data_IF_302117968729
#
_entry.id   IF_302117968729
#
_cell.length_a   1.000
_cell.length_b   1.000
_cell.length_c   1.000
_cell.angle_alpha   90.00
_cell.angle_beta   90.00
_cell.angle_gamma   90.00
#
_symmetry.space_group_name_H-M   'P 1'
#
loop_
_entity.id
_entity.type
_entity.pdbx_description
1 polymer ?
#
# COMPACT_ATOMS: atom_id res chain seq x y z
N UNK A 1 19.54 0.37 5.58
CA UNK A 1 19.07 -0.47 6.28
C UNK A 1 17.27 -0.18 5.74
N UNK A 2 16.70 -1.56 5.00
CA UNK A 2 15.44 -1.02 3.66
C UNK A 2 15.09 -2.93 3.85
N UNK A 3 15.28 -3.34 4.98
CA UNK A 3 14.85 -4.64 4.78
C UNK A 3 13.33 -4.85 5.37
N UNK A 4 12.42 -3.89 5.62
CA UNK A 4 11.48 -3.95 6.24
C UNK A 4 10.35 -3.97 5.83
N UNK A 5 10.03 -2.95 4.63
CA UNK A 5 8.86 -2.23 3.84
C UNK A 5 8.40 -3.30 3.14
N UNK A 6 8.95 -3.86 2.32
CA UNK A 6 9.30 -4.49 1.15
C UNK A 6 8.36 -6.24 1.32
N UNK A 7 8.54 -6.66 3.12
CA UNK A 7 8.35 -7.57 3.47
C UNK A 7 6.70 -7.46 3.44
N UNK A 8 5.98 -6.48 4.33
CA UNK A 8 4.63 -6.43 4.22
C UNK A 8 4.13 -6.26 3.07
N UNK A 9 4.57 -5.77 1.93
CA UNK A 9 3.60 -5.90 0.39
C UNK A 9 4.15 -7.28 0.37
N UNK A 10 4.81 -8.24 0.10
CA UNK A 10 5.31 -9.92 0.01
C UNK A 10 4.28 -10.33 0.86
N UNK A 11 4.13 -10.18 1.62
CA UNK A 11 3.16 -11.19 2.60
C UNK A 11 1.59 -10.52 1.88
N UNK A 12 1.43 -9.04 2.03
CA UNK A 12 0.18 -9.15 1.54
C UNK A 12 -0.45 -9.90 0.70
N UNK A 13 0.38 -9.64 -0.79
CA UNK A 13 0.41 -11.15 -1.97
C UNK A 13 0.27 -12.10 -1.64
N UNK A 14 1.26 -12.77 -0.42
CA UNK A 14 1.16 -14.19 -0.31
C UNK A 14 -0.19 -14.83 -0.09
N UNK A 15 -0.60 -13.74 0.77
CA UNK A 15 -1.56 -13.98 1.91
C UNK A 15 -3.50 -13.75 0.87
N UNK A 16 -3.37 -12.46 0.09
CA UNK A 16 -4.35 -12.29 -0.52
C UNK A 16 -3.83 -12.18 -2.23
N UNK A 17 -3.07 -12.89 -2.56
CA UNK A 17 -2.94 -12.57 -4.04
C UNK A 17 -4.02 -12.26 -4.86
N UNK A 18 -5.75 -12.53 -4.49
CA UNK A 18 -6.54 -11.51 -6.15
C UNK A 18 -5.89 -9.82 -5.98
N UNK A 19 -5.74 -9.76 -4.94
CA UNK A 19 -5.47 -8.03 -4.57
C UNK A 19 -4.16 -7.38 -5.44
N UNK A 20 -3.07 -8.65 -6.00
CA UNK A 20 -2.31 -7.99 -7.18
C UNK A 20 -2.85 -7.42 -8.63
N UNK A 21 -4.15 -8.28 -8.50
CA UNK A 21 -4.90 -7.59 -9.54
C UNK A 21 -5.21 -6.07 -9.86
N UNK A 22 -5.35 -5.49 -8.48
CA UNK A 22 -5.75 -3.89 -8.65
C UNK A 22 -4.39 -3.40 -9.20
N UNK A 23 -3.19 -4.17 -8.88
CA UNK A 23 -1.60 -3.11 -9.77
C UNK A 23 -1.88 -3.31 -10.97
N UNK A 24 -2.44 -2.60 -11.91
CA UNK A 24 -2.14 -2.58 -13.44
C UNK A 24 -0.97 -3.08 -13.25
N UNK A 25 0.50 -2.61 -13.25
CA UNK A 25 1.92 -2.55 -13.45
C UNK A 25 2.64 -3.94 -13.02
N UNK A 26 1.72 -4.29 -11.50
CA UNK A 26 2.54 -5.40 -11.19
C UNK A 26 1.99 -6.76 -11.39
N UNK A 27 0.50 -6.88 -12.05
CA UNK A 27 0.16 -8.48 -12.01
C UNK A 27 0.20 -9.34 -12.73
N UNK A 28 1.97 -8.96 -13.16
CA UNK A 28 2.65 -10.50 -13.67
C UNK A 28 3.75 -11.05 -12.49
N UNK A 29 3.72 -10.11 -11.35
CA UNK A 29 4.51 -10.38 -10.32
C UNK A 29 4.13 -11.51 -9.63
N UNK A 30 3.66 -12.59 -9.50
CA UNK A 30 3.21 -14.17 -8.66
C UNK A 30 4.22 -14.46 -7.98
N UNK A 31 5.13 -14.03 -7.88
CA UNK A 31 5.91 -14.93 -6.74
C UNK A 31 7.02 -13.57 -6.07
N UNK A 32 6.74 -14.25 -5.11
CA UNK A 32 7.84 -13.46 -4.17
C UNK A 32 9.60 -13.30 -4.87
N UNK A 33 10.23 -13.79 -5.14
CA UNK A 33 11.18 -13.64 -5.81
C UNK A 33 10.89 -12.48 -7.30
N UNK A 34 9.99 -12.61 -8.47
CA UNK A 34 9.50 -11.43 -8.98
C UNK A 34 9.52 -9.99 -8.12
N UNK A 35 8.42 -10.44 -7.26
CA UNK A 35 8.22 -9.03 -6.56
C UNK A 35 9.58 -8.22 -5.47
N UNK A 36 10.27 -9.63 -4.70
CA UNK A 36 11.56 -8.59 -4.17
C UNK A 36 12.55 -7.98 -5.25
N UNK A 37 12.49 -7.83 -6.77
CA UNK A 37 13.37 -7.67 -7.36
C UNK A 37 12.81 -6.45 -7.93
N UNK A 38 11.49 -6.08 -8.36
CA UNK A 38 10.88 -4.98 -8.70
C UNK A 38 11.05 -3.64 -7.94
N UNK A 39 11.69 -2.93 -8.28
CA UNK A 39 11.98 -1.20 -8.28
C UNK A 39 10.77 -0.34 -7.87
N UNK A 40 9.61 -0.58 -8.84
CA UNK A 40 8.78 -0.45 -8.76
C UNK A 40 7.78 -0.09 -7.50
N UNK A 41 7.78 -1.22 -7.37
CA UNK A 41 6.91 -2.30 -5.70
C UNK A 41 7.67 -1.52 -5.13
N UNK A 42 9.00 -1.45 -4.63
CA UNK A 42 9.70 -0.88 -3.74
C UNK A 42 9.34 0.42 -2.81
N UNK A 43 8.95 1.92 -4.38
CA UNK A 43 8.56 2.89 -4.28
C UNK A 43 7.09 2.62 -3.76
N UNK A 44 6.52 2.09 -4.33
CA UNK A 44 4.74 1.45 -4.00
C UNK A 44 5.20 1.47 -2.28
N UNK A 45 5.49 0.80 -1.62
CA UNK A 45 5.63 0.18 -0.21
C UNK A 45 6.71 1.42 0.51
N UNK A 46 7.61 1.73 -0.04
CA UNK A 46 7.88 2.96 0.96
C UNK A 46 6.56 4.08 0.67
N UNK A 47 6.28 4.45 -0.44
CA UNK A 47 5.16 5.71 -0.15
C UNK A 47 4.27 5.28 0.56
N UNK A 48 3.53 3.94 0.67
CA UNK A 48 2.52 3.72 1.44
C UNK A 48 3.39 3.77 3.32
N UNK A 49 4.19 3.56 3.24
CA UNK A 49 5.06 3.39 4.88
C UNK A 49 5.19 5.35 5.19
N UNK A 50 5.50 6.11 4.55
CA UNK A 50 6.10 7.40 4.60
C UNK A 50 4.36 7.57 4.65
N UNK A 51 3.55 7.05 3.73
CA UNK A 51 1.57 7.75 4.42
C UNK A 51 1.03 7.45 5.56
N UNK A 52 1.51 6.47 6.29
CA UNK A 52 1.52 6.09 7.51
C UNK A 52 2.27 6.62 8.38
N UNK A 53 3.32 7.26 8.22
CA UNK A 53 4.40 7.95 9.00
C UNK A 53 4.03 8.89 8.94
N UNK A 54 3.48 10.05 8.14
CA UNK A 54 2.86 11.09 8.12
C UNK A 54 1.79 11.43 8.72
N UNK A 55 0.92 10.25 8.46
CA UNK A 55 0.11 10.30 9.42
C UNK A 55 -0.20 10.00 11.00
N UNK A 56 0.55 9.32 11.39
CA UNK A 56 1.39 8.97 12.85
C UNK A 56 1.80 10.50 13.22
N UNK A 57 2.48 10.90 12.87
CA UNK A 57 3.15 12.11 13.18
C UNK A 57 2.39 13.46 12.99
N UNK A 58 1.38 13.53 12.66
CA UNK A 58 -0.16 14.26 12.20
C UNK A 58 -1.26 14.29 13.29
N UNK A 59 -0.53 12.99 14.20
CA UNK A 59 -1.66 12.92 15.48
C UNK A 59 -2.10 14.09 16.54
N UNK A 60 -0.92 14.84 16.59
CA UNK A 60 -0.82 16.08 17.07
C UNK A 60 -2.01 16.86 16.74
N UNK A 61 -1.93 17.30 14.98
CA UNK A 61 -2.79 17.62 14.40
C UNK A 61 -4.06 17.48 13.25
N UNK A 62 -5.23 16.78 14.38
CA UNK A 62 -6.00 15.78 13.51
C UNK A 62 -6.75 16.28 12.49
N UNK A 63 -6.56 17.64 12.00
CA UNK A 63 -7.37 18.45 10.79
C UNK A 63 -6.21 17.55 9.84
N UNK A 64 -4.82 18.04 9.81
CA UNK A 64 -3.84 17.45 8.86
C UNK A 64 -3.96 16.23 8.72
N UNK A 65 -4.07 15.23 9.89
CA UNK A 65 -4.45 13.98 9.30
C UNK A 65 -5.70 13.40 9.10
N UNK A 66 -6.54 14.08 8.85
CA UNK A 66 -7.92 13.97 8.39
C UNK A 66 -7.81 14.27 6.91
N UNK A 67 -7.07 15.70 6.58
CA UNK A 67 -7.14 16.03 5.16
C UNK A 67 -5.88 14.94 4.23
N UNK A 68 -5.34 14.47 5.09
CA UNK A 68 -4.25 13.54 4.55
C UNK A 68 -4.63 12.07 4.16
N UNK A 69 -5.62 11.61 5.03
CA UNK A 69 -6.36 10.45 4.87
C UNK A 69 -7.44 10.39 3.72
N UNK A 70 -7.96 11.36 3.81
CA UNK A 70 -9.00 11.78 2.80
C UNK A 70 -8.67 11.90 1.36
N UNK A 71 -7.28 12.40 1.59
CA UNK A 71 -6.77 12.55 -0.04
C UNK A 71 -6.23 11.14 -0.51
N UNK A 72 -5.79 10.55 0.71
CA UNK A 72 -5.23 8.97 -0.18
C UNK A 72 -6.35 8.11 -0.31
N UNK A 73 -7.26 8.20 0.58
CA UNK A 73 -9.07 7.18 0.62
C UNK A 73 -9.30 7.82 -0.70
N UNK A 74 -9.31 9.34 -1.11
CA UNK A 74 -10.08 9.43 -2.39
C UNK A 74 -9.60 8.87 -4.06
N UNK A 75 -7.85 8.98 -4.20
CA UNK A 75 -6.96 8.11 -4.85
C UNK A 75 -7.34 6.54 -5.40
N UNK A 76 -7.35 6.13 -4.14
CA UNK A 76 -7.70 4.51 -4.05
C UNK A 76 -9.18 3.91 -4.49
N UNK A 77 -9.99 4.92 -4.02
CA UNK A 77 -11.40 5.38 -4.42
C UNK A 77 -11.48 4.83 -6.27
N UNK A 78 -10.78 5.65 -6.63
CA UNK A 78 -10.49 5.46 -8.11
C UNK A 78 -10.19 4.42 -9.24
N UNK A 79 -9.49 3.19 -8.34
CA UNK A 79 -8.74 2.20 -8.77
C UNK A 79 -10.17 1.23 -9.58
N UNK A 80 -10.05 0.80 -10.43
CA UNK A 80 -10.91 -0.22 -10.77
C UNK A 80 -11.16 -1.74 -9.90
N UNK A 81 -12.15 -1.79 -9.51
CA UNK A 81 -12.32 -3.45 -8.64
C UNK A 81 -11.79 -3.02 -6.79
N UNK A 82 -11.64 -1.46 -6.83
CA UNK A 82 -11.20 -1.21 -5.21
C UNK A 82 -12.43 -1.73 -4.33
N UNK A 83 -12.29 -1.88 -3.48
CA UNK A 83 -13.65 -2.41 -1.82
C UNK A 83 -13.10 -1.56 -0.99
N UNK A 84 -13.58 -1.01 0.11
CA UNK A 84 -13.13 -0.42 1.21
C UNK A 84 -12.82 -1.37 2.17
N UNK A 85 -13.31 -2.88 2.06
CA UNK A 85 -12.89 -3.59 2.47
C UNK A 85 -11.72 -4.23 2.99
N UNK A 86 -10.84 -3.76 1.76
CA UNK A 86 -9.09 -4.18 2.01
C UNK A 86 -8.43 -3.55 2.59
N UNK A 87 -8.95 -2.25 3.31
CA UNK A 87 -8.22 -1.75 4.28
C UNK A 87 -8.79 -1.81 6.27
N UNK A 88 -9.28 -2.77 5.87
CA UNK A 88 -10.10 -3.41 7.40
C UNK A 88 -9.94 -4.70 7.70
N UNK A 89 -8.90 -5.17 9.01
CA UNK A 89 -8.49 -6.29 9.28
C UNK A 89 -10.18 -6.01 10.55
N UNK A 90 -10.56 -7.36 10.22
CA UNK A 90 -11.66 -8.17 11.18
C UNK A 90 -11.08 -8.46 12.58
#
# INVERSE_FOLDING_TARGET
MQLHEWDLQCRLFEEHSELLLLFEKFKSLKSKEDQATSLELAEHATTVMSTLDEGIKGLDDLDTFFEYLNQVGASHRRIPGFKAEYFWVR
#
